data_IF_085495852520
#
_entry.id   IF_085495852520
#
_cell.length_a   1.000
_cell.length_b   1.000
_cell.length_c   1.000
_cell.angle_alpha   90.00
_cell.angle_beta   90.00
_cell.angle_gamma   90.00
#
_symmetry.space_group_name_H-M   'P 1'
#
loop_
_entity.id
_entity.type
_entity.pdbx_description
1 polymer ?
#
# COMPACT_ATOMS: atom_id res chain seq x y z
N UNK A 1 -17.32 11.99 6.30
CA UNK A 1 -18.46 11.20 5.40
C UNK A 1 -19.41 10.23 5.65
N UNK A 2 -19.34 9.64 6.81
CA UNK A 2 -20.21 8.68 7.69
C UNK A 2 -21.26 9.95 8.28
N UNK A 3 -20.49 10.78 9.25
CA UNK A 3 -21.53 12.03 9.96
C UNK A 3 -21.79 12.96 9.16
N UNK A 4 -21.62 12.50 7.54
CA UNK A 4 -22.50 13.43 6.69
C UNK A 4 -23.80 12.97 5.99
N UNK A 5 -23.41 11.52 5.67
CA UNK A 5 -24.49 10.85 5.33
C UNK A 5 -25.82 10.36 6.83
N UNK A 6 -24.92 10.15 7.92
CA UNK A 6 -25.82 10.84 8.68
C UNK A 6 -26.72 11.84 8.87
N UNK A 7 -25.97 12.90 9.04
CA UNK A 7 -26.98 14.34 8.84
C UNK A 7 -28.02 14.71 7.79
N UNK A 8 -27.32 14.00 6.53
CA UNK A 8 -28.53 13.81 5.14
C UNK A 8 -29.51 13.28 5.83
N UNK A 9 -29.69 11.89 6.41
CA UNK A 9 -30.32 10.95 6.78
C UNK A 9 -31.86 11.89 7.61
N UNK A 10 -31.25 12.59 9.07
CA UNK A 10 -31.51 13.39 9.81
C UNK A 10 -32.58 14.20 9.14
N UNK A 11 -31.98 15.31 8.55
CA UNK A 11 -32.47 15.93 7.60
C UNK A 11 -33.63 15.54 6.68
N UNK A 12 -33.53 14.33 6.42
CA UNK A 12 -34.40 13.86 5.32
C UNK A 12 -35.39 13.40 6.18
N UNK A 13 -35.79 12.72 7.53
CA UNK A 13 -36.70 12.61 8.59
C UNK A 13 -37.30 13.79 9.03
N UNK A 14 -36.82 14.54 9.22
CA UNK A 14 -36.88 16.22 9.57
C UNK A 14 -38.17 16.58 8.86
N UNK A 15 -37.70 16.73 7.61
CA UNK A 15 -38.64 16.42 5.95
C UNK A 15 -39.49 15.88 5.82
N UNK A 16 -39.97 15.14 6.78
CA UNK A 16 -41.62 14.73 6.52
C UNK A 16 -43.02 15.49 7.25
N UNK A 17 -43.40 15.07 6.14
CA UNK A 17 -44.66 15.96 6.62
C UNK A 17 -46.05 14.92 7.54
N UNK A 18 -45.47 15.00 8.87
CA UNK A 18 -45.85 14.27 9.39
C UNK A 18 -47.49 15.41 10.16
N UNK A 19 -48.64 15.15 9.62
CA UNK A 19 -49.86 15.85 10.19
C UNK A 19 -50.05 17.03 9.66
N UNK A 20 -49.37 17.71 8.48
CA UNK A 20 -49.62 19.49 7.63
C UNK A 20 -50.03 19.08 6.74
N UNK A 21 -51.33 20.38 6.59
CA UNK A 21 -52.10 20.35 5.17
C UNK A 21 -50.76 20.87 4.86
N UNK A 22 -50.43 19.88 3.72
CA UNK A 22 -49.54 21.34 3.13
C UNK A 22 -50.49 21.92 1.57
N UNK A 23 -50.67 23.13 1.22
CA UNK A 23 -50.92 23.32 -0.26
C UNK A 23 -49.75 22.91 -1.26
N UNK A 24 -50.67 22.38 -2.31
CA UNK A 24 -49.80 22.41 -3.53
C UNK A 24 -48.30 22.94 -3.99
N UNK A 25 -48.22 23.97 -4.07
CA UNK A 25 -46.90 24.71 -3.93
C UNK A 25 -45.99 24.45 -2.82
N UNK A 26 -46.00 24.05 -1.42
CA UNK A 26 -45.61 23.76 -0.53
C UNK A 26 -45.19 22.46 -0.37
N UNK A 27 -45.74 21.41 -1.30
CA UNK A 27 -45.48 20.03 -1.36
C UNK A 27 -44.47 20.10 -2.18
N UNK A 28 -44.60 20.74 -3.69
CA UNK A 28 -43.45 20.63 -4.47
C UNK A 28 -41.98 21.29 -4.17
N UNK A 29 -42.32 22.21 -3.19
CA UNK A 29 -41.02 23.19 -2.49
C UNK A 29 -40.39 22.11 -1.43
N UNK A 30 -41.33 21.26 -0.92
CA UNK A 30 -40.66 19.93 -0.12
C UNK A 30 -39.93 18.91 -1.10
N UNK A 31 -40.66 18.03 -1.69
CA UNK A 31 -40.07 16.90 -3.02
C UNK A 31 -38.96 17.96 -3.35
N UNK A 32 -38.96 18.68 -3.73
CA UNK A 32 -37.73 19.48 -4.19
C UNK A 32 -36.42 19.73 -3.10
N UNK A 33 -36.38 19.74 -2.36
CA UNK A 33 -35.66 19.64 -1.26
C UNK A 33 -35.54 18.13 -1.01
N UNK A 34 -36.27 17.37 -0.77
CA UNK A 34 -35.43 16.02 -0.82
C UNK A 34 -35.18 15.46 -1.94
N UNK A 35 -35.42 15.75 -3.14
CA UNK A 35 -34.57 15.26 -4.25
C UNK A 35 -33.32 15.65 -4.02
N UNK A 36 -32.81 17.06 -3.80
CA UNK A 36 -31.75 17.51 -3.26
C UNK A 36 -30.85 16.94 -2.39
N UNK A 37 -31.34 16.30 -1.54
CA UNK A 37 -30.91 15.59 -0.48
C UNK A 37 -30.71 13.90 -0.59
N UNK A 38 -31.51 13.53 -1.60
CA UNK A 38 -31.31 12.10 -2.01
C UNK A 38 -30.00 11.83 -2.88
N UNK A 39 -29.99 12.92 -3.68
CA UNK A 39 -28.74 13.17 -4.78
C UNK A 39 -27.84 13.56 -4.05
N UNK A 40 -27.62 14.22 -2.96
CA UNK A 40 -26.16 14.17 -2.64
C UNK A 40 -26.10 13.03 -1.87
N UNK A 41 -26.81 12.89 -1.14
CA UNK A 41 -26.31 11.38 -0.16
C UNK A 41 -26.00 10.31 -1.72
N UNK A 42 -26.58 10.21 -2.43
CA UNK A 42 -26.19 8.82 -3.44
C UNK A 42 -24.88 9.57 -3.95
N UNK A 43 -24.52 10.74 -4.18
CA UNK A 43 -23.00 11.11 -4.69
C UNK A 43 -21.97 10.72 -3.65
N UNK A 44 -22.70 10.98 -2.11
CA UNK A 44 -21.33 10.44 -1.08
C UNK A 44 -21.27 9.19 -1.04
N UNK A 45 -21.91 8.48 -1.53
CA UNK A 45 -22.01 6.65 -1.35
C UNK A 45 -21.20 6.73 -2.33
N UNK A 46 -21.36 6.99 -3.68
CA UNK A 46 -20.33 6.96 -5.23
C UNK A 46 -18.91 7.34 -5.15
N UNK A 47 -18.83 8.51 -4.01
CA UNK A 47 -17.38 9.10 -3.38
C UNK A 47 -16.41 7.99 -2.85
N UNK A 48 -17.82 7.26 -1.51
CA UNK A 48 -17.11 6.31 -0.98
C UNK A 48 -16.37 4.96 -1.42
N UNK A 49 -17.05 4.47 -2.75
CA UNK A 49 -16.96 3.56 -3.26
C UNK A 49 -15.57 3.80 -3.98
N UNK A 50 -15.49 4.73 -4.65
CA UNK A 50 -14.55 5.42 -5.52
C UNK A 50 -13.16 5.45 -4.40
N UNK A 51 -13.19 5.94 -2.97
CA UNK A 51 -12.11 5.72 -1.70
C UNK A 51 -11.87 4.56 -1.81
N UNK A 52 -12.94 3.14 -1.18
CA UNK A 52 -12.68 2.14 -0.65
C UNK A 52 -11.78 1.12 -2.13
N UNK A 53 -12.21 1.62 -4.03
CA UNK A 53 -11.57 0.90 -4.38
C UNK A 53 -10.24 1.45 -4.51
N UNK A 54 -9.89 2.86 -4.20
CA UNK A 54 -8.56 3.47 -4.28
C UNK A 54 -7.73 2.96 -3.19
N UNK A 55 -7.93 2.51 -2.54
CA UNK A 55 -7.19 2.04 -1.04
C UNK A 55 -7.13 1.01 -1.12
N UNK A 56 -7.77 0.17 -1.81
CA UNK A 56 -7.70 -1.53 -2.28
C UNK A 56 -6.48 -1.15 -2.96
N UNK A 57 -6.52 -0.66 -4.17
CA UNK A 57 -5.61 -0.28 -5.39
C UNK A 57 -4.27 -0.27 -4.54
N UNK A 58 -3.95 0.86 -3.45
CA UNK A 58 -2.79 1.09 -2.89
C UNK A 58 -2.19 0.34 -2.12
N UNK A 59 -3.13 -0.50 -1.67
CA UNK A 59 -2.74 -1.91 -0.37
C UNK A 59 -2.00 -2.77 -1.19
N UNK A 60 -2.91 -2.89 -2.60
CA UNK A 60 -2.33 -4.25 -3.68
C UNK A 60 -1.10 -3.55 -4.16
N UNK A 61 -0.54 -2.67 -4.62
CA UNK A 61 0.61 -2.03 -4.70
C UNK A 61 1.12 -2.30 -3.81
N UNK A 62 1.62 -1.45 -3.07
CA UNK A 62 2.68 -1.43 -1.07
C UNK A 62 2.53 -3.27 -1.09
N UNK A 63 1.67 -4.11 -1.15
CA UNK A 63 1.85 -5.55 -1.21
C UNK A 63 3.12 -5.87 -2.21
N UNK A 64 2.62 -5.40 -3.87
CA UNK A 64 3.81 -5.79 -4.65
C UNK A 64 4.82 -5.35 -4.29
N UNK A 65 4.66 -4.39 -3.88
CA UNK A 65 6.02 -3.30 -3.75
C UNK A 65 7.12 -3.96 -2.83
N UNK A 66 6.43 -4.24 -1.67
CA UNK A 66 6.94 -4.94 -0.43
C UNK A 66 7.50 -6.73 -0.43
N UNK A 67 6.97 -7.32 -1.59
CA UNK A 67 7.14 -8.55 -2.31
C UNK A 67 8.49 -8.33 -2.94
N UNK A 68 8.35 -7.70 -3.85
CA UNK A 68 9.84 -6.96 -4.59
C UNK A 68 10.91 -6.53 -3.75
N UNK A 69 10.78 -6.16 -3.07
CA UNK A 69 11.76 -5.43 -1.85
C UNK A 69 12.46 -6.97 -1.45
N UNK A 70 11.85 -7.70 -0.60
CA UNK A 70 11.81 -8.59 -0.32
C UNK A 70 12.49 -9.61 -1.04
N UNK A 71 12.65 -9.68 -2.19
CA UNK A 71 13.08 -10.41 -3.35
C UNK A 71 14.64 -10.12 -3.53
N UNK A 72 14.67 -8.41 -3.66
CA UNK A 72 15.86 -7.79 -4.02
C UNK A 72 16.39 -7.89 -3.07
N UNK A 73 16.44 -8.04 -1.88
CA UNK A 73 16.96 -7.77 0.04
C UNK A 73 17.94 -9.62 -0.58
N UNK A 74 17.12 -10.63 -0.52
CA UNK A 74 17.43 -11.88 -0.72
C UNK A 74 18.47 -11.86 -1.79
N UNK A 75 18.13 -11.50 -2.78
CA UNK A 75 19.83 -11.22 -4.34
C UNK A 75 20.94 -10.70 -3.39
N UNK A 76 20.69 -9.25 -2.85
CA UNK A 76 21.78 -8.78 -2.13
C UNK A 76 22.25 -9.59 -1.02
N UNK A 77 21.76 -10.37 0.09
CA UNK A 77 22.16 -11.46 0.88
C UNK A 77 23.16 -12.51 -0.32
N UNK A 78 22.35 -13.12 -0.96
CA UNK A 78 23.31 -13.87 -1.80
C UNK A 78 24.30 -13.92 -2.18
N UNK A 79 24.17 -12.13 -3.18
CA UNK A 79 25.24 -11.50 -3.63
C UNK A 79 26.63 -11.39 -2.77
N UNK A 80 26.48 -10.95 -1.67
CA UNK A 80 27.58 -10.71 -0.41
C UNK A 80 27.97 -11.58 0.26
N UNK A 81 27.31 -12.94 -0.19
CA UNK A 81 27.73 -14.36 0.61
C UNK A 81 28.96 -14.64 -0.55
N UNK A 82 28.32 -14.80 -1.70
CA UNK A 82 29.35 -15.02 -2.76
C UNK A 82 30.38 -14.25 -3.01
N UNK A 83 30.21 -12.82 -2.55
CA UNK A 83 31.39 -12.28 -2.49
C UNK A 83 32.56 -12.81 -1.22
N UNK A 84 31.90 -12.62 -0.33
CA UNK A 84 33.09 -13.28 0.99
C UNK A 84 33.57 -14.21 0.69
N UNK A 85 32.92 -15.82 -0.10
CA UNK A 85 33.51 -16.99 -0.90
C UNK A 85 34.63 -16.67 -1.51
N UNK A 86 34.02 -16.03 -2.34
CA UNK A 86 35.26 -15.81 -3.37
C UNK A 86 36.21 -14.48 -3.03
N UNK A 87 36.60 -14.00 -2.30
CA UNK A 87 37.19 -12.86 -1.32
C UNK A 87 38.17 -14.28 -0.46
N UNK A 88 37.74 -15.25 0.15
CA UNK A 88 38.72 -15.78 0.99
C UNK A 88 39.09 -17.17 -0.17
N UNK A 89 38.40 -17.42 -0.87
CA UNK A 89 39.69 -18.43 -1.53
C UNK A 89 40.33 -17.74 -2.27
N UNK A 90 40.39 -16.57 -2.84
CA UNK A 90 41.11 -16.05 -3.04
C UNK A 90 42.23 -15.61 -2.32
N UNK A 91 42.14 -15.46 -1.02
CA UNK A 91 43.09 -15.38 0.07
C UNK A 91 44.08 -16.41 0.85
N UNK A 92 43.06 -17.53 0.44
CA UNK A 92 43.77 -19.07 0.88
C UNK A 92 44.42 -19.74 -0.22
N UNK A 93 44.03 -19.35 -1.60
CA UNK A 93 45.39 -19.88 -2.61
C UNK A 93 46.59 -18.95 -2.52
N UNK A 94 46.55 -17.20 -2.24
CA UNK A 94 47.58 -16.33 -1.93
C UNK A 94 48.63 -17.27 -0.89
N UNK A 95 47.91 -17.38 0.30
CA UNK A 95 48.60 -18.47 1.35
C UNK A 95 49.19 -19.74 0.99
N UNK A 96 48.65 -20.32 0.41
CA UNK A 96 49.12 -21.45 -0.35
C UNK A 96 50.45 -21.61 -1.25
N UNK A 97 50.37 -20.30 -1.74
CA UNK A 97 51.48 -20.17 -2.96
C UNK A 97 52.64 -19.64 -2.16
N UNK A 98 52.62 -18.48 -0.96
CA UNK A 98 53.31 -18.28 -0.04
C UNK A 98 53.94 -19.27 0.66
N UNK A 99 53.28 -20.41 0.85
CA UNK A 99 53.86 -21.58 1.31
C UNK A 99 54.65 -22.44 0.65
N UNK A 100 54.04 -22.64 -0.49
CA UNK A 100 55.02 -23.47 -1.78
C UNK A 100 56.46 -22.71 -1.88
N UNK A 101 56.26 -21.29 -2.13
CA UNK A 101 57.44 -20.57 -2.38
C UNK A 101 58.61 -20.92 -1.02
N UNK A 102 58.28 -20.51 0.22
CA UNK A 102 58.73 -20.77 1.44
C UNK A 102 59.51 -22.09 1.17
N UNK A 103 58.82 -23.71 1.28
CA UNK A 103 59.17 -24.95 1.32
C UNK A 103 60.31 -24.85 0.17
N UNK A 104 59.99 -24.12 -1.26
CA UNK A 104 61.41 -24.37 -2.32
C UNK A 104 62.34 -23.70 -1.58
N UNK A 105 62.22 -22.33 -0.97
CA UNK A 105 63.28 -21.08 -0.43
C UNK A 105 63.80 -21.99 0.67
N UNK A 106 63.82 -23.06 1.41
CA UNK A 106 64.26 -23.95 2.12
C UNK A 106 64.94 -24.90 2.05
N UNK A 107 63.89 -26.00 1.18
CA UNK A 107 65.02 -26.80 0.40
C UNK A 107 66.33 -26.63 -0.43
N UNK A 108 66.26 -25.63 -1.40
CA UNK A 108 67.25 -25.01 -2.29
C UNK A 108 68.68 -24.34 -1.42
N UNK A 109 68.22 -24.03 0.53
CA UNK A 109 69.14 -23.90 1.12
C UNK A 109 69.93 -24.98 1.97
N UNK A 110 69.26 -26.06 2.08
CA UNK A 110 69.35 -27.54 2.82
C UNK A 110 70.44 -28.28 1.58
#
# INVERSE_FOLDING_TARGET
>A
MQSQDAGLRELLQAQRPAGQSLDRGELFALLRKQAVLRRQRQNLGLQLDALEEKRRQLQDEKDGLSKRLAQWLRKEDKYRRWQQTERRRARLLSLRAEETEQEEATAWKA
#
